data_IF_330071739575
#
_entry.id   IF_330071739575
#
_cell.length_a   1.000
_cell.length_b   1.000
_cell.length_c   1.000
_cell.angle_alpha   90.00
_cell.angle_beta   90.00
_cell.angle_gamma   90.00
#
_symmetry.space_group_name_H-M   'P 1'
#
loop_
_entity.id
_entity.type
_entity.pdbx_description
1 polymer ?
#
# COMPACT_ATOMS: atom_id res chain seq x y z
N UNK A 1 10.40 -51.90 -40.27
CA UNK A 1 9.29 -51.73 -39.01
C UNK A 1 9.48 -51.64 -37.79
N UNK A 2 11.00 -51.55 -37.35
CA UNK A 2 11.58 -51.29 -36.05
C UNK A 2 11.62 -49.89 -36.02
N UNK A 3 12.55 -48.96 -37.06
CA UNK A 3 12.76 -48.15 -36.81
C UNK A 3 11.58 -46.38 -36.46
N UNK A 4 10.35 -47.15 -37.03
CA UNK A 4 9.54 -46.16 -36.74
C UNK A 4 8.15 -45.66 -35.60
N UNK A 5 8.82 -47.14 -35.01
CA UNK A 5 7.92 -47.23 -33.69
C UNK A 5 9.21 -46.30 -32.40
N UNK A 6 10.31 -46.17 -32.83
CA UNK A 6 11.23 -45.52 -31.85
C UNK A 6 11.52 -44.00 -31.56
N UNK A 7 10.73 -43.85 -33.15
CA UNK A 7 11.02 -42.08 -32.89
C UNK A 7 9.19 -41.63 -32.74
N UNK A 8 8.10 -42.76 -32.76
CA UNK A 8 6.73 -42.12 -31.71
C UNK A 8 7.12 -42.07 -30.10
N UNK A 9 7.74 -43.12 -29.74
CA UNK A 9 7.68 -43.46 -28.48
C UNK A 9 8.86 -42.43 -27.92
N UNK A 10 9.71 -41.93 -28.42
CA UNK A 10 10.72 -40.68 -28.02
C UNK A 10 9.88 -39.55 -28.23
N UNK A 11 8.85 -39.32 -29.21
CA UNK A 11 7.64 -37.84 -29.18
C UNK A 11 6.78 -37.79 -27.99
N UNK A 12 6.18 -38.68 -27.14
CA UNK A 12 5.39 -38.94 -26.72
C UNK A 12 6.31 -38.64 -25.39
N UNK A 13 7.69 -38.73 -24.77
CA UNK A 13 8.07 -38.87 -23.88
C UNK A 13 8.51 -37.66 -23.50
N UNK A 14 8.58 -37.13 -24.30
CA UNK A 14 9.02 -35.55 -24.98
C UNK A 14 7.83 -34.36 -24.44
N UNK A 15 6.75 -34.60 -24.96
CA UNK A 15 5.35 -34.00 -24.87
C UNK A 15 4.97 -34.46 -23.12
N UNK A 16 5.34 -35.58 -22.68
CA UNK A 16 4.80 -36.10 -21.29
C UNK A 16 5.81 -34.77 -20.25
N UNK A 17 7.00 -34.63 -20.66
CA UNK A 17 8.11 -33.98 -19.92
C UNK A 17 7.96 -32.41 -19.82
N UNK A 18 7.11 -32.13 -20.84
CA UNK A 18 6.60 -30.68 -21.18
C UNK A 18 5.25 -30.22 -20.26
N UNK A 19 4.71 -31.38 -19.94
CA UNK A 19 3.74 -31.54 -19.37
C UNK A 19 3.91 -31.71 -17.55
N UNK A 20 4.66 -31.80 -17.01
CA UNK A 20 5.59 -32.32 -15.95
C UNK A 20 6.40 -30.84 -15.42
N UNK A 21 6.59 -29.33 -16.11
CA UNK A 21 7.25 -28.20 -15.49
C UNK A 21 5.92 -27.96 -14.68
N UNK A 22 6.10 -27.26 -13.90
CA UNK A 22 5.13 -27.05 -12.61
C UNK A 22 4.73 -25.42 -13.87
N UNK A 23 3.23 -25.30 -13.99
CA UNK A 23 2.23 -24.72 -14.09
C UNK A 23 2.75 -23.32 -13.57
N UNK A 24 3.28 -22.84 -14.58
CA UNK A 24 3.71 -20.86 -14.26
C UNK A 24 2.78 -20.70 -13.27
N UNK A 25 3.36 -20.06 -12.22
CA UNK A 25 2.27 -20.07 -10.86
C UNK A 25 1.25 -19.08 -10.88
N UNK A 26 -0.06 -19.33 -10.83
CA UNK A 26 -1.00 -18.71 -11.24
C UNK A 26 -0.49 -16.97 -10.80
N UNK A 27 -0.74 -16.33 -11.73
CA UNK A 27 -0.12 -15.27 -11.76
C UNK A 27 -0.86 -14.07 -10.51
N UNK A 28 0.15 -14.35 -9.75
CA UNK A 28 -0.64 -13.92 -8.03
C UNK A 28 -0.86 -12.54 -7.78
N UNK A 29 -2.11 -11.92 -8.16
CA UNK A 29 -2.64 -10.72 -7.97
C UNK A 29 -1.75 -10.23 -6.58
N UNK A 30 -0.50 -9.53 -6.93
CA UNK A 30 -0.01 -9.57 -5.59
C UNK A 30 -0.24 -8.42 -4.54
N UNK A 31 -1.08 -9.22 -3.13
CA UNK A 31 -1.50 -8.38 -2.70
C UNK A 31 -1.38 -6.65 -2.26
N UNK A 32 -2.10 -5.81 -2.25
CA UNK A 32 -2.43 -4.53 -2.94
C UNK A 32 -3.23 -3.81 -1.75
N UNK A 33 -2.97 -2.57 -0.94
CA UNK A 33 -3.44 -2.26 -0.16
C UNK A 33 -3.69 -0.80 -0.70
N UNK A 34 -5.28 -0.41 -1.20
CA UNK A 34 -4.99 1.29 -1.93
C UNK A 34 -5.78 2.38 -0.26
N UNK A 35 -4.69 2.69 -0.26
CA UNK A 35 -5.69 3.85 0.76
C UNK A 35 -5.85 4.99 0.21
N UNK A 36 -7.11 5.52 0.85
CA UNK A 36 -7.51 6.66 0.51
C UNK A 36 -7.71 7.44 1.79
N UNK A 37 -7.10 8.45 1.75
CA UNK A 37 -7.10 9.71 2.24
C UNK A 37 -8.93 10.80 2.54
N UNK A 38 -9.58 10.68 3.57
CA UNK A 38 -10.81 11.58 3.66
C UNK A 38 -10.36 12.04 4.99
N UNK A 39 -11.20 13.60 4.62
CA UNK A 39 -11.29 14.72 5.34
C UNK A 39 -11.96 15.76 5.25
N UNK A 40 -12.70 16.81 5.88
CA UNK A 40 -13.38 17.93 5.68
C UNK A 40 -12.97 18.50 4.46
N UNK A 41 -11.74 18.54 3.59
CA UNK A 41 -11.50 18.93 2.33
C UNK A 41 -11.28 18.53 1.26
N UNK A 42 -12.73 18.35 0.99
CA UNK A 42 -13.22 17.77 -0.40
C UNK A 42 -13.97 19.26 -0.97
N UNK A 43 -12.70 19.78 -1.72
CA UNK A 43 -12.93 20.88 -2.64
C UNK A 43 -13.01 20.10 -3.87
N UNK A 44 -13.38 20.43 -4.82
CA UNK A 44 -13.70 20.56 -6.41
C UNK A 44 -12.70 20.85 -7.47
N UNK A 45 -11.24 21.20 -6.58
CA UNK A 45 -10.01 21.95 -7.70
C UNK A 45 -8.83 20.98 -7.33
N UNK A 46 -8.97 20.06 -8.08
CA UNK A 46 -7.65 19.21 -8.00
C UNK A 46 -6.45 19.96 -7.42
N UNK A 47 -5.85 20.08 -6.12
CA UNK A 47 -4.05 20.47 -5.82
C UNK A 47 -3.65 19.23 -6.11
N UNK A 48 -2.70 19.04 -6.78
CA UNK A 48 -2.04 17.73 -6.66
C UNK A 48 -1.67 16.83 -5.42
N UNK A 49 -2.26 17.53 -4.72
CA UNK A 49 -2.08 17.06 -2.91
C UNK A 49 -3.05 17.32 -2.25
N UNK A 50 -3.68 16.52 -1.37
CA UNK A 50 -4.65 16.94 -0.57
C UNK A 50 -4.25 17.68 0.36
N UNK A 51 -4.99 18.85 1.40
CA UNK A 51 -4.60 19.75 2.01
C UNK A 51 -5.83 19.29 3.46
N UNK A 52 -5.36 19.04 4.33
CA UNK A 52 -6.25 18.72 5.93
C UNK A 52 -5.90 20.21 7.01
N UNK A 53 -7.06 20.50 7.30
CA UNK A 53 -7.18 21.60 8.22
C UNK A 53 -6.34 20.82 9.65
N UNK A 54 -5.64 21.52 10.32
CA UNK A 54 -4.83 21.41 11.66
C UNK A 54 -6.03 21.01 12.82
N UNK A 55 -5.65 19.93 13.61
CA UNK A 55 -6.34 19.63 14.55
C UNK A 55 -8.20 19.39 13.63
N UNK A 56 -8.32 18.56 12.59
CA UNK A 56 -8.72 18.08 12.23
C UNK A 56 -9.05 16.49 12.11
N UNK A 57 -9.85 15.66 11.98
CA UNK A 57 -9.76 13.91 12.03
C UNK A 57 -9.88 14.05 10.78
N UNK A 58 -8.07 13.32 10.40
CA UNK A 58 -8.04 12.32 8.70
C UNK A 58 -8.86 11.03 8.99
N UNK A 59 -9.22 10.72 7.93
CA UNK A 59 -9.42 9.01 7.90
C UNK A 59 -8.87 8.80 6.74
N UNK A 60 -8.38 7.87 7.46
CA UNK A 60 -7.39 6.82 6.34
C UNK A 60 -8.35 5.55 6.02
N UNK A 61 -8.47 5.39 4.82
CA UNK A 61 -9.62 4.37 4.58
C UNK A 61 -8.67 2.99 3.71
N UNK A 62 -8.94 1.58 3.50
CA UNK A 62 -7.97 1.35 2.66
C UNK A 62 -8.60 0.31 2.08
N UNK A 63 -8.48 -0.45 1.17
CA UNK A 63 -9.18 -1.94 0.24
C UNK A 63 -8.38 -2.44 -0.20
N UNK A 64 -8.14 -3.72 0.30
CA UNK A 64 -7.23 -5.00 -0.27
C UNK A 64 -7.90 -5.67 -1.55
N UNK A 65 -7.17 -5.99 -2.43
CA UNK A 65 -6.81 -6.92 -3.41
C UNK A 65 -6.04 -8.36 -2.88
N UNK A 66 -6.35 -9.34 -3.00
CA UNK A 66 -5.49 -10.72 -3.38
C UNK A 66 -5.01 -11.25 -1.91
N UNK A 67 -5.63 -10.35 -0.88
CA UNK A 67 -5.57 -10.93 0.93
C UNK A 67 -7.08 -11.35 0.98
N UNK A 68 -7.09 -12.83 1.16
CA UNK A 68 -7.77 -13.64 1.53
C UNK A 68 -8.13 -13.55 2.90
N UNK A 69 -7.00 -13.79 3.65
CA UNK A 69 -6.75 -13.63 5.39
C UNK A 69 -7.34 -11.82 6.16
N UNK A 70 -7.86 -12.35 6.94
CA UNK A 70 -7.75 -11.02 8.00
C UNK A 70 -6.43 -10.56 8.47
N UNK A 71 -5.07 -10.29 7.66
CA UNK A 71 -3.77 -9.97 8.85
C UNK A 71 -3.93 -8.94 9.82
N UNK A 72 -2.91 -8.98 10.71
CA UNK A 72 -2.49 -7.76 11.25
C UNK A 72 -2.13 -6.38 10.18
N UNK A 73 -2.14 -4.89 10.23
CA UNK A 73 -1.47 -4.52 9.23
C UNK A 73 -1.19 -3.28 10.75
N UNK A 74 0.02 -2.20 10.52
CA UNK A 74 0.57 -1.20 10.85
C UNK A 74 0.39 -0.20 10.23
N UNK A 75 -0.23 1.05 10.82
CA UNK A 75 -0.07 2.25 10.18
C UNK A 75 0.84 2.72 10.23
N UNK A 76 1.47 3.85 9.45
CA UNK A 76 2.62 4.68 9.69
C UNK A 76 2.54 6.18 8.94
N UNK A 77 2.78 7.01 9.88
CA UNK A 77 2.44 8.38 9.09
C UNK A 77 3.88 8.55 9.09
N UNK A 78 4.20 9.57 8.34
CA UNK A 78 5.61 9.52 7.89
C UNK A 78 5.78 11.11 7.44
N UNK A 79 6.04 12.05 7.75
CA UNK A 79 6.67 13.66 7.01
C UNK A 79 8.03 12.94 5.97
N UNK A 80 7.59 13.60 4.81
CA UNK A 80 8.15 13.57 3.51
C UNK A 80 9.17 14.61 3.63
N UNK A 81 10.61 14.63 4.01
CA UNK A 81 11.25 15.71 3.83
C UNK A 81 11.79 16.05 1.99
N UNK A 82 11.42 16.82 1.57
CA UNK A 82 12.01 17.02 -0.11
C UNK A 82 13.29 17.32 -0.24
N UNK A 83 14.60 16.44 -0.01
CA UNK A 83 15.91 16.53 0.20
C UNK A 83 15.93 15.82 -1.66
N UNK A 84 17.14 16.81 -2.01
CA UNK A 84 17.75 16.61 -3.33
C UNK A 84 18.53 14.93 -2.97
N UNK A 85 19.08 13.88 -3.64
CA UNK A 85 17.98 13.30 -4.78
C UNK A 85 17.03 12.90 -4.36
N UNK A 86 16.60 12.30 -2.89
CA UNK A 86 15.79 11.05 -2.88
C UNK A 86 14.93 12.06 -1.31
N UNK A 87 13.27 11.82 -1.22
CA UNK A 87 12.84 12.36 -0.39
C UNK A 87 13.32 11.40 0.99
N UNK A 88 13.45 11.94 2.12
CA UNK A 88 13.70 11.37 3.44
C UNK A 88 12.13 11.23 4.27
N UNK A 89 12.17 9.85 4.88
CA UNK A 89 10.62 10.10 5.82
C UNK A 89 11.27 9.44 6.61
N UNK A 90 10.44 10.46 7.95
CA UNK A 90 10.96 10.18 9.64
C UNK A 90 9.04 9.79 9.87
N UNK A 91 9.67 8.36 10.43
CA UNK A 91 8.19 8.61 11.24
C UNK A 91 7.77 9.35 11.90
N UNK A 92 6.10 10.02 12.13
CA UNK A 92 5.92 10.95 13.00
C UNK A 92 5.30 10.32 14.25
N UNK A 93 4.91 9.17 14.53
CA UNK A 93 4.26 8.19 15.54
C UNK A 93 5.10 7.99 16.14
N UNK A 94 5.27 7.83 17.73
CA UNK A 94 6.06 7.24 18.08
C UNK A 94 6.06 5.61 18.69
N UNK A 95 4.92 5.57 18.40
CA UNK A 95 4.57 4.04 18.27
C UNK A 95 3.72 4.04 16.89
N UNK A 96 3.69 2.32 15.95
CA UNK A 96 2.87 2.38 14.90
C UNK A 96 1.33 1.95 15.49
N UNK A 97 0.64 1.95 14.58
CA UNK A 97 -0.97 1.75 14.89
C UNK A 97 -1.54 0.30 14.69
N UNK A 98 -1.57 -0.56 15.55
CA UNK A 98 -1.93 -1.52 15.21
C UNK A 98 -3.21 -1.98 14.78
N UNK A 99 -4.32 -2.21 14.02
CA UNK A 99 -5.58 -2.60 13.77
C UNK A 99 -5.63 -4.33 12.36
N UNK A 100 -7.05 -4.59 12.74
CA UNK A 100 -6.80 -5.46 11.53
C UNK A 100 -7.23 -5.13 10.06
N UNK A 101 -7.13 -6.17 9.23
CA UNK A 101 -6.87 -5.40 7.48
C UNK A 101 -8.61 -5.29 7.56
N UNK A 102 -9.43 -6.17 7.76
CA UNK A 102 -11.10 -5.69 7.65
C UNK A 102 -11.90 -4.62 8.75
N UNK A 103 -11.31 -4.03 9.28
CA UNK A 103 -11.54 -2.75 10.35
C UNK A 103 -11.70 -1.84 9.18
N UNK A 104 -10.57 -2.12 8.10
CA UNK A 104 -10.67 -1.20 6.85
C UNK A 104 -10.60 0.69 6.97
N UNK A 105 -10.70 0.95 7.89
CA UNK A 105 -10.57 2.61 8.73
C UNK A 105 -10.10 2.39 9.81
N UNK A 106 -9.43 4.20 9.89
CA UNK A 106 -8.67 4.42 11.09
C UNK A 106 -8.50 6.12 10.77
N UNK A 107 -8.96 6.53 12.48
CA UNK A 107 -9.20 8.10 12.48
C UNK A 107 -7.75 8.60 12.95
N UNK A 108 -6.94 9.10 12.32
CA UNK A 108 -5.92 10.06 12.68
C UNK A 108 -5.99 11.30 13.16
N UNK A 109 -5.49 11.66 14.33
CA UNK A 109 -5.92 13.31 14.69
C UNK A 109 -4.56 14.28 14.04
N UNK A 110 -5.11 15.42 13.44
CA UNK A 110 -3.95 16.03 12.73
C UNK A 110 -3.82 17.12 13.97
N UNK A 111 -3.24 16.85 15.60
CA UNK A 111 -2.62 17.74 16.20
C UNK A 111 -1.60 18.24 15.98
N UNK A 112 -1.83 19.64 16.41
CA UNK A 112 -0.48 20.65 15.91
C UNK A 112 0.90 20.08 16.87
N UNK A 113 1.12 19.37 18.09
CA UNK A 113 2.50 19.16 18.63
C UNK A 113 3.31 17.62 17.53
N UNK A 114 2.09 17.38 16.52
CA UNK A 114 2.72 16.29 15.72
C UNK A 114 2.60 16.54 13.97
N UNK A 115 1.58 17.43 13.85
CA UNK A 115 1.87 18.05 12.10
C UNK A 115 1.92 19.65 12.37
N UNK A 116 2.93 19.76 11.57
CA UNK A 116 2.71 21.65 11.05
C UNK A 116 2.37 21.43 9.89
N UNK A 117 1.29 22.97 10.01
CA UNK A 117 1.15 23.59 8.82
C UNK A 117 2.28 24.51 7.50
N UNK A 118 1.12 24.48 6.56
CA UNK A 118 2.12 24.95 5.81
C UNK A 118 3.94 24.72 4.96
N UNK A 119 3.65 24.14 3.75
CA UNK A 119 4.84 23.64 3.05
C UNK A 119 5.65 22.20 3.89
N UNK A 120 4.78 21.48 4.56
CA UNK A 120 5.25 20.27 5.11
C UNK A 120 4.06 18.91 4.50
N UNK A 121 4.95 18.37 3.81
CA UNK A 121 3.71 16.96 3.62
C UNK A 121 4.49 15.25 3.72
N UNK A 122 3.14 15.21 4.11
CA UNK A 122 3.33 13.89 4.87
C UNK A 122 2.45 12.97 4.26
N UNK A 123 2.79 11.29 4.32
CA UNK A 123 1.84 10.00 3.88
C UNK A 123 1.54 9.21 4.92
N UNK A 124 1.13 8.47 4.70
CA UNK A 124 0.82 6.99 5.16
C UNK A 124 0.59 5.89 4.44
N UNK A 125 1.74 4.97 5.02
CA UNK A 125 1.77 3.02 5.11
C UNK A 125 1.02 2.40 5.82
N UNK A 126 0.63 1.35 5.33
CA UNK A 126 0.17 0.63 5.56
C UNK A 126 1.09 -0.78 5.57
N UNK A 127 1.09 -1.48 6.78
CA UNK A 127 2.55 -2.67 6.43
C UNK A 127 1.69 -3.91 7.12
N UNK A 128 2.20 -4.79 6.44
CA UNK A 128 1.64 -6.45 7.51
C UNK A 128 2.61 -6.66 8.20
N UNK A 129 1.94 -6.96 9.39
CA UNK A 129 2.68 -6.72 10.46
C UNK A 129 3.69 -7.98 10.53
N UNK A 130 3.05 -9.09 9.77
CA UNK A 130 3.95 -10.31 10.07
C UNK A 130 5.43 -10.49 9.37
N UNK A 131 5.02 -10.21 8.23
CA UNK A 131 6.62 -9.90 7.03
C UNK A 131 6.75 -8.47 6.99
N UNK A 132 6.47 -7.95 7.77
CA UNK A 132 7.14 -6.06 7.48
C UNK A 132 6.90 -5.61 6.67
N UNK A 133 6.31 -6.11 5.53
CA UNK A 133 6.05 -5.52 3.92
C UNK A 133 5.34 -4.43 3.74
N UNK A 134 5.47 -3.52 3.39
CA UNK A 134 4.58 -2.08 2.79
C UNK A 134 3.80 -2.91 1.73
N UNK A 135 2.88 -2.83 1.96
CA UNK A 135 1.83 -3.19 0.83
C UNK A 135 0.69 -2.19 0.45
N UNK A 136 0.93 -1.14 1.20
CA UNK A 136 0.18 0.48 1.21
C UNK A 136 0.75 1.48 1.18
N UNK A 137 0.53 2.15 0.35
CA UNK A 137 0.19 3.99 0.54
C UNK A 137 -0.31 4.99 0.26
N UNK A 138 -0.28 6.22 0.98
CA UNK A 138 -1.69 7.13 0.28
C UNK A 138 -0.89 8.22 -0.62
N UNK A 139 -1.58 8.66 -1.50
CA UNK A 139 -1.21 9.99 -1.82
C UNK A 139 -0.42 10.57 -0.67
N UNK A 140 0.85 11.66 -1.04
CA UNK A 140 1.24 12.65 0.07
C UNK A 140 -0.10 13.85 0.26
N UNK A 141 0.18 14.77 1.42
CA UNK A 141 -0.85 15.27 1.88
C UNK A 141 -0.33 16.09 2.79
N UNK A 142 -0.73 17.84 2.89
CA UNK A 142 -0.48 18.36 3.44
C UNK A 142 -0.80 19.02 4.79
N UNK A 143 -1.02 20.05 5.79
CA UNK A 143 -1.79 20.32 6.75
C UNK A 143 -1.88 22.16 6.68
N UNK A 144 -3.00 22.47 6.55
CA UNK A 144 -3.29 24.20 7.25
C UNK A 144 -3.46 25.01 8.61
N UNK A 145 -3.42 25.87 8.77
CA UNK A 145 -3.78 26.42 10.04
C UNK A 145 -5.20 26.89 9.71
N UNK A 146 -5.53 27.61 8.10
CA UNK A 146 -6.91 28.14 7.77
C UNK A 146 -6.74 27.36 6.19
N UNK A 147 -7.69 26.64 6.36
CA UNK A 147 -7.81 26.25 5.00
C UNK A 147 -9.34 27.29 4.51
N UNK A 148 -8.62 27.48 3.56
CA UNK A 148 -9.47 28.80 2.38
C UNK A 148 -10.24 27.99 2.09
#
# INVERSE_FOLDING_TARGET
MKLFLLSILTFFTLILCAASLPQAPDFGVSPTIFVKLTGTADRDKEPTIQIFPLNSDLKIKWTSVGIKENPTVLIQVYYVYPTLPKPTYIPLLKKQKETYLNENTYTLKLDSNLFEAEGKFYKVTVTLKDDEEVVGTSKSFGVCNKCK
#
